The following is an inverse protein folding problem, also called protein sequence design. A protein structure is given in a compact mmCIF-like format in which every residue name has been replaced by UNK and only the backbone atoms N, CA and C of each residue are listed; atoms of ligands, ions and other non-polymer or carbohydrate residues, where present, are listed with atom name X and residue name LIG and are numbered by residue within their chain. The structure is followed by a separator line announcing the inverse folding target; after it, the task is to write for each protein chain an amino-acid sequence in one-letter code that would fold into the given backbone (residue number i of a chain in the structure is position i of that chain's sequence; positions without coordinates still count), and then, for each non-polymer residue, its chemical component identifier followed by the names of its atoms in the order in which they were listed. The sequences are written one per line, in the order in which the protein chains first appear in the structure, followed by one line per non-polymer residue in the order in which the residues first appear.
data_IF_528693507943
#
_entry.id   IF_528693507943
#
_cell.length_a   1.000
_cell.length_b   1.000
_cell.length_c   1.000
_cell.angle_alpha   90.00
_cell.angle_beta   90.00
_cell.angle_gamma   90.00
#
_symmetry.space_group_name_H-M   'P 1'
#
loop_
_entity.id
_entity.type
_entity.pdbx_description
1 polymer ?
#
# COMPACT_ATOMS: atom_id res chain seq x y z
N UNK A 1 -30.25 4.44 0.92
CA UNK A 1 -29.75 3.15 0.71
C UNK A 1 -28.82 2.42 1.75
N UNK A 2 -28.63 1.51 1.87
CA UNK A 2 -26.95 0.90 3.06
C UNK A 2 -25.91 1.30 2.16
N UNK A 3 -25.75 1.00 0.91
CA UNK A 3 -24.75 1.22 -0.28
C UNK A 3 -24.31 2.83 -0.01
N UNK A 4 -25.11 3.69 0.67
CA UNK A 4 -24.87 5.41 0.42
C UNK A 4 -24.28 6.10 1.80
N UNK A 5 -24.41 4.44 2.95
CA UNK A 5 -23.76 5.07 4.45
C UNK A 5 -22.29 5.12 4.55
N UNK A 6 -21.53 5.53 5.48
CA UNK A 6 -20.33 5.93 5.88
C UNK A 6 -20.19 4.79 6.23
N UNK A 7 -18.61 4.08 6.07
CA UNK A 7 -17.67 3.03 6.63
C UNK A 7 -18.19 2.87 7.68
N UNK A 8 -18.13 3.46 8.83
CA UNK A 8 -18.39 3.24 10.07
C UNK A 8 -19.53 2.80 10.62
N UNK A 9 -20.96 3.64 9.97
CA UNK A 9 -22.24 3.07 10.01
C UNK A 9 -22.92 1.76 9.39
N UNK A 10 -21.95 0.94 8.17
CA UNK A 10 -21.73 -0.27 7.78
C UNK A 10 -20.99 -1.04 9.23
N UNK A 11 -20.19 -0.81 9.40
CA UNK A 11 -19.39 -1.44 10.22
C UNK A 11 -20.06 -1.64 11.25
N UNK A 12 -20.79 -0.65 12.03
CA UNK A 12 -22.23 -0.99 12.94
C UNK A 12 -23.02 -1.62 12.69
N UNK A 13 -23.57 -1.87 11.19
CA UNK A 13 -24.84 -2.28 11.04
C UNK A 13 -24.32 -3.97 10.85
N UNK A 14 -23.03 -4.37 10.52
CA UNK A 14 -22.16 -5.68 10.32
C UNK A 14 -22.41 -6.34 11.61
N UNK A 15 -21.53 -5.57 13.04
CA UNK A 15 -21.81 -5.72 14.15
C UNK A 15 -23.56 -6.12 15.02
N UNK A 16 -23.88 -6.02 14.34
CA UNK A 16 -25.92 -5.81 14.65
C UNK A 16 -26.41 -7.47 13.70
N UNK A 17 -25.46 -7.96 12.71
CA UNK A 17 -25.37 -8.93 12.04
C UNK A 17 -25.88 -9.22 10.52
N UNK A 18 -26.00 -7.46 10.16
CA UNK A 18 -26.08 -7.07 8.76
C UNK A 18 -24.75 -7.84 7.88
N UNK A 19 -25.14 -8.58 7.55
CA UNK A 19 -24.13 -9.36 6.52
C UNK A 19 -23.98 -8.26 5.54
N UNK A 20 -24.59 -7.71 4.97
CA UNK A 20 -24.36 -7.04 3.72
C UNK A 20 -23.97 -5.97 4.04
N UNK A 21 -23.40 -5.09 4.96
CA UNK A 21 -23.07 -4.16 5.24
C UNK A 21 -21.69 -4.81 5.03
N UNK A 22 -21.18 -5.71 5.79
CA UNK A 22 -19.48 -5.92 5.50
C UNK A 22 -18.97 -6.34 4.21
N UNK A 23 -20.07 -7.14 3.65
CA UNK A 23 -20.36 -7.18 1.66
C UNK A 23 -19.87 -5.56 0.92
N UNK A 24 -20.46 -4.52 1.34
CA UNK A 24 -20.54 -3.37 0.78
C UNK A 24 -19.11 -2.69 0.92
N UNK A 25 -18.16 -2.94 2.66
CA UNK A 25 -17.02 -2.58 2.78
C UNK A 25 -16.01 -2.98 2.03
N UNK A 26 -16.39 -4.45 1.90
CA UNK A 26 -15.34 -5.39 1.14
C UNK A 26 -15.02 -5.06 -0.39
N UNK A 27 -16.49 -4.89 -0.87
CA UNK A 27 -16.14 -3.86 -2.04
C UNK A 27 -15.82 -2.60 -2.70
N UNK A 28 -15.68 -1.58 -1.19
CA UNK A 28 -14.98 -0.77 -1.59
C UNK A 28 -13.51 -0.78 -1.34
N UNK A 29 -13.23 -1.87 -0.20
CA UNK A 29 -11.63 -1.42 0.23
C UNK A 29 -10.78 -2.56 -0.36
N UNK A 30 -11.21 -3.50 -1.06
CA UNK A 30 -10.57 -4.69 -1.43
C UNK A 30 -9.70 -4.03 -2.37
N UNK A 31 -9.86 -3.76 -3.35
CA UNK A 31 -9.09 -3.16 -4.21
C UNK A 31 -8.12 -1.98 -3.66
N UNK A 32 -8.25 -0.81 -3.15
CA UNK A 32 -7.38 0.17 -2.41
C UNK A 32 -6.30 -0.83 -1.83
N UNK A 33 -6.92 -1.32 -1.00
CA UNK A 33 -5.96 -2.31 0.16
C UNK A 33 -5.03 -3.74 -0.61
N UNK A 34 -5.36 -4.16 -1.28
CA UNK A 34 -4.70 -5.26 -2.38
C UNK A 34 -3.47 -4.39 -2.72
N UNK A 35 -4.22 -3.05 -3.56
CA UNK A 35 -2.97 -2.22 -4.59
C UNK A 35 -1.92 -1.76 -3.63
N UNK A 36 -2.47 -1.56 -1.95
CA UNK A 36 -1.46 -0.98 -1.43
C UNK A 36 -0.25 -2.27 -0.79
N UNK A 37 -1.07 -3.11 -0.56
CA UNK A 37 -0.13 -4.02 -0.48
C UNK A 37 0.96 -4.45 -1.07
N UNK A 38 0.52 -4.77 -2.39
CA UNK A 38 1.11 -5.17 -3.45
C UNK A 38 2.65 -4.34 -3.67
N UNK A 39 2.19 -2.66 -3.55
CA UNK A 39 3.10 -1.91 -3.49
C UNK A 39 4.14 -2.42 -2.54
N UNK A 40 3.76 -2.64 -1.41
CA UNK A 40 4.72 -2.74 -0.13
C UNK A 40 5.50 -3.89 -0.25
N UNK A 41 4.88 -5.03 -0.56
CA UNK A 41 5.39 -5.73 -0.21
C UNK A 41 6.11 -6.52 -1.72
N UNK A 42 5.93 -5.94 -3.06
CA UNK A 42 6.11 -6.36 -4.37
C UNK A 42 6.01 -7.54 -4.59
N UNK A 43 5.23 -8.47 -4.04
CA UNK A 43 4.58 -9.70 -4.79
C UNK A 43 3.71 -10.12 -4.51
N UNK A 44 2.94 -10.63 -5.60
CA UNK A 44 1.17 -10.84 -6.02
C UNK A 44 0.27 -11.87 -4.79
N UNK A 45 1.53 -12.93 -5.03
CA UNK A 45 0.87 -14.27 -3.87
C UNK A 45 1.02 -13.68 -2.86
N UNK A 46 1.61 -13.32 -2.22
CA UNK A 46 1.63 -12.53 -0.85
C UNK A 46 0.87 -12.07 -0.55
N UNK A 47 0.71 -10.84 -1.54
CA UNK A 47 0.04 -9.30 -1.33
C UNK A 47 -1.31 -10.45 -1.32
N UNK A 48 -1.69 -10.92 -2.31
CA UNK A 48 -3.52 -11.48 -2.12
C UNK A 48 -3.54 -12.38 -0.71
N UNK A 49 -2.54 -13.16 -0.29
CA UNK A 49 -2.90 -13.47 1.27
C UNK A 49 -2.82 -12.86 2.22
N UNK A 50 -1.93 -11.74 2.34
CA UNK A 50 -2.19 -10.51 3.18
C UNK A 50 -3.44 -9.86 2.77
N UNK A 51 -4.64 -9.61 1.82
CA UNK A 51 -5.37 -9.02 1.71
C UNK A 51 -6.15 -9.95 2.24
N UNK A 52 -6.09 -11.21 2.10
CA UNK A 52 -7.18 -12.31 2.93
C UNK A 52 -7.10 -11.92 4.56
N UNK A 53 -5.82 -12.02 5.12
CA UNK A 53 -5.75 -11.93 6.42
C UNK A 53 -6.43 -10.90 6.67
N UNK A 54 -5.81 -9.92 6.09
CA UNK A 54 -6.38 -7.96 6.66
C UNK A 54 -8.15 -8.54 7.01
N UNK A 55 -8.80 -8.81 5.82
CA UNK A 55 -10.22 -9.09 5.95
C UNK A 55 -10.68 -9.90 6.92
N UNK A 56 -10.24 -11.27 7.05
CA UNK A 56 -10.16 -12.21 8.49
C UNK A 56 -10.13 -11.67 9.79
N UNK A 57 -8.88 -10.64 9.46
CA UNK A 57 -8.82 -9.75 11.08
C UNK A 57 -10.00 -8.85 11.28
N UNK A 58 -10.58 -7.87 10.03
CA UNK A 58 -11.42 -7.25 10.49
C UNK A 58 -12.71 -8.06 10.49
N UNK A 59 -12.98 -8.98 10.16
CA UNK A 59 -14.43 -9.85 10.79
C UNK A 59 -13.81 -10.24 12.16
N UNK A 60 -12.86 -10.86 12.55
CA UNK A 60 -12.69 -11.65 14.29
C UNK A 60 -12.47 -10.17 14.73
N UNK A 61 -12.39 -9.28 14.64
CA UNK A 61 -11.62 -7.82 15.44
C UNK A 61 -13.43 -6.88 15.44
N UNK A 62 -14.24 -7.38 14.58
CA UNK A 62 -15.36 -6.57 14.63
C UNK A 62 -16.18 -6.15 15.49
N UNK A 63 -16.48 -6.88 16.30
CA UNK A 63 -17.00 -6.65 18.20
C UNK A 63 -16.33 -5.14 18.79
N UNK A 64 -15.08 -5.77 18.49
CA UNK A 64 -14.21 -4.31 19.34
C UNK A 64 -13.84 -3.26 18.50
N UNK A 65 -14.44 -3.08 17.37
CA UNK A 65 -14.32 -1.96 16.70
C UNK A 65 -15.41 -0.95 17.46
N UNK A 66 -15.07 0.14 17.39
CA UNK A 66 -15.51 1.46 18.02
C UNK A 66 -16.05 2.48 16.79
N UNK A 67 -16.90 2.79 16.38
CA UNK A 67 -18.03 4.07 15.82
C UNK A 67 -16.88 5.42 15.70
N UNK A 68 -16.14 5.71 16.82
CA UNK A 68 -15.30 6.83 16.93
C UNK A 68 -14.07 6.83 16.17
N UNK A 69 -13.70 5.56 15.87
CA UNK A 69 -12.24 5.70 15.28
C UNK A 69 -12.68 5.21 13.80
N UNK A 70 -11.91 6.20 12.82
CA UNK A 70 -12.26 6.13 11.16
C UNK A 70 -12.34 4.81 11.02
N UNK A 71 -12.76 4.06 10.24
CA UNK A 71 -13.09 2.35 9.60
C UNK A 71 -11.33 2.68 8.15
N UNK A 72 -11.11 3.42 7.63
CA UNK A 72 -9.88 3.34 7.02
C UNK A 72 -8.57 3.15 7.81
N UNK A 73 -8.76 4.44 9.12
CA UNK A 73 -7.81 4.06 9.82
C UNK A 73 -7.59 2.30 10.34
N UNK A 74 -8.56 1.69 10.86
CA UNK A 74 -8.60 0.88 11.70
C UNK A 74 -7.90 -0.15 10.66
N UNK A 75 -8.51 -0.18 9.88
CA UNK A 75 -8.58 -0.94 8.45
C UNK A 75 -6.70 -1.22 7.85
N UNK A 76 -6.23 -0.02 7.57
CA UNK A 76 -5.09 0.10 7.14
C UNK A 76 -4.14 -0.07 8.19
N UNK A 77 -3.72 0.25 10.06
CA UNK A 77 -3.45 -0.20 10.61
C UNK A 77 -3.37 -1.74 10.20
N UNK A 78 -4.63 -2.52 10.38
CA UNK A 78 -4.50 -3.97 10.36
C UNK A 78 -3.44 -4.16 9.16
N UNK A 79 -3.78 -4.24 7.77
CA UNK A 79 -3.01 -3.82 6.57
C UNK A 79 -1.46 -4.12 6.63
N UNK A 80 -1.29 -2.89 7.38
CA UNK A 80 0.60 -2.27 7.65
C UNK A 80 1.04 -3.13 8.46
N UNK A 81 0.14 -3.95 9.22
CA UNK A 81 1.01 -4.49 10.48
C UNK A 81 1.56 -5.42 10.09
N UNK A 82 0.69 -6.22 9.20
CA UNK A 82 0.87 -7.66 8.46
C UNK A 82 1.93 -7.17 7.25
N UNK A 83 1.63 -6.38 6.30
CA UNK A 83 3.05 -5.92 5.83
C UNK A 83 4.60 -5.58 6.54
N UNK A 84 4.30 -4.94 7.68
CA UNK A 84 5.69 -5.02 8.44
C UNK A 84 6.10 -5.89 8.91
N UNK A 85 5.23 -6.83 9.36
CA UNK A 85 5.64 -8.07 10.36
C UNK A 85 6.00 -9.13 8.87
N UNK A 86 5.30 -9.36 7.75
CA UNK A 86 6.21 -9.96 6.29
C UNK A 86 7.71 -9.47 5.75
N UNK A 87 7.85 -8.58 6.00
CA UNK A 87 8.85 -7.72 5.86
C UNK A 87 10.12 -8.30 6.44
N UNK A 88 9.86 -8.33 8.33
CA UNK A 88 10.39 -8.81 8.85
C UNK A 88 10.96 -9.92 8.75
N UNK A 89 9.91 -10.59 8.70
CA UNK A 89 10.19 -12.49 8.63
C UNK A 89 11.06 -12.73 7.36
N UNK A 90 10.85 -11.97 6.54
CA UNK A 90 11.55 -12.06 5.15
C UNK A 90 13.31 -11.70 5.31
N UNK A 91 13.47 -10.66 6.18
CA UNK A 91 14.82 -10.31 6.45
C UNK A 91 15.24 -11.19 7.29
N UNK A 92 14.37 -11.97 8.27
CA UNK A 92 15.06 -12.53 9.38
C UNK A 92 15.65 -14.11 8.62
N UNK A 93 14.76 -14.47 7.83
CA UNK A 93 15.26 -15.46 6.52
C UNK A 93 16.43 -15.50 5.86
N UNK A 94 16.25 -13.94 5.45
CA UNK A 94 17.53 -13.93 4.37
C UNK A 94 18.73 -14.27 5.57
N UNK A 95 18.77 -13.63 6.60
CA UNK A 95 20.04 -13.29 8.11
C UNK A 95 20.33 -14.93 7.90
N UNK A 96 19.29 -15.56 8.13
CA UNK A 96 19.52 -17.17 8.52
C UNK A 96 19.97 -18.34 7.37
N UNK A 97 19.87 -17.87 6.22
CA UNK A 97 20.23 -18.19 4.59
C UNK A 97 21.52 -17.94 4.76
N UNK A 98 22.08 -16.64 5.00
CA UNK A 98 23.81 -16.35 4.82
C UNK A 98 24.89 -17.77 5.69
N UNK A 99 23.83 -18.40 6.34
CA UNK A 99 25.10 -19.22 6.80
C UNK A 99 24.91 -20.31 6.26
N UNK A 100 24.18 -20.56 4.99
CA UNK A 100 24.00 -21.73 3.85
C UNK A 100 24.43 -21.08 2.75
N UNK A 101 25.02 -22.22 2.09
CA UNK A 101 25.87 -22.17 0.40
C UNK A 101 24.95 -21.47 -0.83
N UNK A 102 25.13 -20.18 -1.00
CA UNK A 102 24.33 -19.00 -2.02
C UNK A 102 24.03 -20.10 -3.11
N UNK A 103 22.72 -20.73 -2.83
CA UNK A 103 21.86 -20.65 -4.42
C UNK A 103 21.71 -19.13 -4.99
N UNK A 104 21.89 -18.78 -5.96
CA UNK A 104 21.73 -17.22 -6.44
C UNK A 104 20.45 -17.54 -7.63
N UNK A 105 19.42 -18.08 -6.51
CA UNK A 105 18.01 -18.01 -7.78
C UNK A 105 17.29 -16.24 -7.45
N UNK A 106 18.00 -15.74 -8.31
CA UNK A 106 17.38 -14.24 -8.26
C UNK A 106 15.67 -14.25 -8.85
N UNK A 107 15.01 -14.45 -8.33
CA UNK A 107 13.56 -14.50 -8.47
C UNK A 107 13.10 -13.49 -7.75
N UNK A 108 13.20 -11.96 -8.09
CA UNK A 108 12.89 -10.76 -7.68
C UNK A 108 11.83 -11.20 -8.75
N UNK A 109 10.43 -11.18 -9.10
CA UNK A 109 9.67 -10.84 -9.48
C UNK A 109 9.34 -9.22 -9.65
N UNK A 110 9.55 -9.34 -10.63
CA UNK A 110 9.87 -7.30 -10.34
C UNK A 110 8.32 -6.90 -10.76
N UNK A 111 8.38 -5.57 -9.66
CA UNK A 111 7.33 -4.53 -9.40
C UNK A 111 6.69 -4.27 -10.51
N UNK A 112 7.36 -5.03 -11.82
CA UNK A 112 7.01 -4.26 -13.30
C UNK A 112 5.33 -4.97 -13.76
N UNK A 113 5.28 -6.08 -13.13
CA UNK A 113 4.38 -6.70 -13.73
C UNK A 113 2.95 -6.79 -12.72
N UNK A 114 2.97 -5.68 -11.71
CA UNK A 114 1.62 -5.81 -10.84
C UNK A 114 1.27 -4.38 -10.76
N UNK A 115 0.84 -3.37 -11.26
CA UNK A 115 0.56 -1.77 -11.55
C UNK A 115 -0.97 -2.19 -13.52
N UNK A 116 -2.12 -2.33 -13.81
CA UNK A 116 -2.48 -2.15 -14.49
C UNK A 116 -2.10 -0.92 -15.14
N UNK A 117 -1.17 -0.78 -16.64
CA UNK A 117 -1.33 0.00 -16.90
C UNK A 117 -2.33 0.59 -17.63
N UNK A 118 -2.47 2.02 -17.84
CA UNK A 118 -3.22 2.94 -18.44
C UNK A 118 -3.44 2.60 -20.08
N UNK A 119 -4.36 2.42 -20.19
CA UNK A 119 -4.80 2.45 -21.82
C UNK A 119 -4.77 3.05 -22.64
N UNK A 120 -3.32 3.18 -23.25
CA UNK A 120 -3.06 4.30 -23.81
C UNK A 120 -2.41 3.89 -25.36
N UNK A 121 -2.52 4.19 -26.15
CA UNK A 121 -2.16 4.48 -27.85
C UNK A 121 -0.97 4.03 -28.09
N UNK A 122 -0.14 3.03 -29.08
CA UNK A 122 0.93 2.52 -29.05
C UNK A 122 2.23 2.93 -29.12
N UNK A 123 2.07 4.33 -29.28
CA UNK A 123 3.81 5.17 -29.36
C UNK A 123 4.02 5.38 -28.24
N UNK A 124 3.00 5.71 -27.06
CA UNK A 124 3.15 6.31 -26.00
C UNK A 124 3.58 5.30 -25.00
N UNK A 125 3.23 3.72 -25.25
CA UNK A 125 3.48 3.08 -24.03
C UNK A 125 4.29 2.38 -23.79
N UNK A 126 5.40 2.74 -24.75
CA UNK A 126 7.23 2.21 -24.54
C UNK A 126 7.31 3.56 -23.46
N UNK A 127 7.54 4.93 -23.86
CA UNK A 127 8.17 5.85 -23.21
C UNK A 127 7.13 6.04 -21.68
N UNK A 128 5.98 5.62 -21.83
CA UNK A 128 5.32 5.62 -20.34
C UNK A 128 5.46 4.19 -19.59
N UNK A 129 6.18 3.21 -20.02
CA UNK A 129 6.82 1.73 -19.36
C UNK A 129 7.92 2.13 -18.66
N UNK A 130 8.59 3.09 -19.67
CA UNK A 130 9.99 3.44 -18.98
C UNK A 130 10.11 4.19 -17.87
N UNK A 131 9.31 5.28 -17.79
CA UNK A 131 8.71 6.27 -16.76
C UNK A 131 8.25 5.65 -15.91
N UNK A 132 7.49 4.39 -16.10
CA UNK A 132 6.66 3.83 -14.68
C UNK A 132 7.50 2.92 -14.51
N UNK A 133 8.78 2.05 -14.77
CA UNK A 133 9.80 1.31 -14.36
C UNK A 133 10.52 2.03 -13.55
N UNK A 134 10.99 3.26 -13.86
CA UNK A 134 11.76 4.15 -12.99
C UNK A 134 11.13 4.63 -11.70
N UNK A 135 9.90 5.26 -12.12
CA UNK A 135 9.42 5.58 -10.53
C UNK A 135 9.45 4.12 -9.86
N UNK A 136 8.61 3.39 -9.91
CA UNK A 136 8.88 2.15 -9.44
C UNK A 136 10.29 1.69 -8.39
N UNK A 137 11.12 1.32 -8.96
CA UNK A 137 12.50 1.99 -8.68
C UNK A 137 12.77 3.09 -7.49
N UNK A 138 12.93 3.73 -8.26
CA UNK A 138 12.70 5.13 -6.89
C UNK A 138 12.25 4.77 -5.83
N UNK A 139 10.70 4.41 -5.84
CA UNK A 139 9.51 3.99 -5.07
C UNK A 139 10.50 3.12 -4.08
N UNK A 140 10.81 1.95 -4.88
CA UNK A 140 11.57 0.92 -4.15
C UNK A 140 13.01 1.19 -3.20
N UNK A 141 13.66 2.07 -3.55
CA UNK A 141 14.59 2.68 -3.35
C UNK A 141 14.67 3.70 -1.98
N UNK A 142 12.95 4.22 -1.85
CA UNK A 142 12.88 4.98 -0.49
C UNK A 142 13.38 3.84 0.59
N UNK A 143 13.87 4.71 1.75
CA UNK A 143 13.64 3.80 3.72
C UNK A 143 11.81 3.19 3.67
N UNK A 144 12.18 2.66 4.27
CA UNK A 144 10.47 1.48 4.56
C UNK A 144 9.89 2.64 5.48
N UNK A 145 10.29 3.85 6.24
CA UNK A 145 9.57 4.48 6.21
C UNK A 145 8.45 5.82 5.84
N UNK A 146 9.91 5.94 4.60
CA UNK A 146 9.72 6.84 3.56
C UNK A 146 8.50 6.18 2.60
N UNK A 147 8.52 4.88 2.23
CA UNK A 147 7.68 4.70 1.61
C UNK A 147 6.30 4.00 2.16
N UNK A 148 6.74 3.85 3.06
CA UNK A 148 5.11 3.08 4.00
C UNK A 148 4.10 5.03 3.80
N UNK A 149 5.12 6.15 4.12
CA UNK A 149 4.10 7.29 4.13
C UNK A 149 4.10 7.67 2.88
N UNK A 150 4.74 7.55 1.73
CA UNK A 150 4.25 8.20 0.68
C UNK A 150 2.88 7.19 0.00
N UNK A 151 2.68 5.79 -0.02
CA UNK A 151 2.34 5.39 -0.35
C UNK A 151 0.63 5.16 0.31
N UNK A 152 0.63 5.70 1.55
CA UNK A 152 -0.85 6.07 2.31
C UNK A 152 -1.08 7.44 1.76
N UNK A 153 -0.08 8.06 1.47
CA UNK A 153 -0.61 9.64 1.28
C UNK A 153 -0.92 9.62 -0.93
N UNK A 154 -0.03 8.87 -1.09
CA UNK A 154 0.10 9.31 -2.86
C UNK A 154 -1.40 8.15 -3.74
N UNK A 155 -1.53 6.57 -2.63
CA UNK A 155 -2.47 6.07 -3.48
C UNK A 155 -3.72 5.81 -2.86
N UNK A 156 -3.14 6.21 -1.45
CA UNK A 156 -4.69 5.79 -0.36
C UNK A 156 -5.47 7.29 -0.08
N UNK A 157 -4.90 8.44 -0.44
CA UNK A 157 -5.39 9.49 -0.26
C UNK A 157 -5.73 9.92 1.32
N UNK A 158 -5.11 9.37 1.92
CA UNK A 158 -4.75 9.54 3.34
C UNK A 158 -4.45 11.04 4.01
N UNK A 159 -5.09 11.95 5.04
CA UNK A 159 -4.86 12.82 5.27
C UNK A 159 -3.23 12.54 6.50
N UNK A 160 -2.42 13.24 6.60
CA UNK A 160 -1.29 13.56 7.19
C UNK A 160 -1.81 12.50 8.99
N UNK A 161 -2.83 13.57 9.45
CA UNK A 161 -3.18 12.56 10.51
C UNK A 161 -3.47 11.72 10.90
N UNK A 162 -4.38 11.01 9.88
CA UNK A 162 -4.61 9.74 9.45
C UNK A 162 -3.58 9.18 9.63
N UNK A 163 -2.77 8.85 9.12
CA UNK A 163 -1.50 8.07 8.71
C UNK A 163 -0.56 8.14 9.56
N UNK A 164 -0.52 9.35 10.74
CA UNK A 164 -0.04 9.55 11.82
C UNK A 164 -0.53 8.14 12.82
N UNK A 165 -2.03 8.17 12.80
CA UNK A 165 -2.54 7.42 13.86
C UNK A 165 -2.44 5.76 13.32
N UNK A 166 -2.25 5.68 11.90
CA UNK A 166 -2.50 4.65 11.34
C UNK A 166 -1.03 3.80 11.59
N UNK A 167 0.42 4.62 11.76
CA UNK A 167 1.69 4.67 11.62
C UNK A 167 2.52 4.38 13.75
N UNK A 168 1.28 4.98 14.10
CA UNK A 168 1.62 5.43 15.06
C UNK A 168 2.56 6.58 15.64
N UNK A 169 3.37 7.45 14.60
CA UNK A 169 3.84 8.39 15.07
C UNK A 169 3.39 9.87 14.76
N UNK A 170 4.01 10.94 15.57
CA UNK A 170 3.62 12.20 15.34
C UNK A 170 3.58 12.60 14.04
N UNK A 171 2.36 13.45 13.57
CA UNK A 171 1.98 13.95 12.53
C UNK A 171 3.11 15.12 11.67
N UNK A 172 4.05 15.45 12.49
CA UNK A 172 5.28 16.22 12.21
C UNK A 172 6.48 15.35 11.34
N UNK A 173 6.50 14.40 11.93
CA UNK A 173 7.16 13.18 11.85
C UNK A 173 6.92 12.54 10.39
N UNK A 174 5.25 12.16 10.24
CA UNK A 174 5.18 11.74 8.85
C UNK A 174 5.14 13.02 7.74
N UNK A 175 4.95 14.52 8.22
CA UNK A 175 5.29 15.36 7.60
C UNK A 175 6.45 15.34 6.62
N UNK A 176 7.96 15.27 7.47
CA UNK A 176 9.28 14.81 7.48
C UNK A 176 9.30 13.56 6.31
N UNK A 177 8.89 12.43 7.30
CA UNK A 177 9.55 11.56 5.71
C UNK A 177 8.63 11.95 4.78
N UNK A 178 7.41 12.18 4.45
CA UNK A 178 7.09 12.47 3.49
C UNK A 178 7.90 13.30 2.56
N UNK A 179 8.34 14.75 2.78
CA UNK A 179 9.15 15.39 2.45
C UNK A 179 10.55 14.50 1.89
N UNK A 180 11.35 13.84 2.68
CA UNK A 180 12.81 13.27 2.24
C UNK A 180 12.21 12.45 1.30
N UNK A 181 10.68 11.22 1.04
CA UNK A 181 10.78 10.61 0.23
C UNK A 181 10.52 11.51 -1.06
N UNK A 182 9.55 12.66 -1.40
CA UNK A 182 9.31 13.53 -2.20
C UNK A 182 10.90 13.76 -3.21
N UNK A 183 11.95 14.68 -1.96
CA UNK A 183 13.54 14.96 -1.81
C UNK A 183 13.81 13.72 -3.15
N UNK A 184 14.14 12.52 -2.82
CA UNK A 184 14.65 11.59 -3.16
C UNK A 184 14.13 10.90 -4.54
N UNK A 185 12.75 10.50 -4.46
CA UNK A 185 12.40 10.78 -5.44
C UNK A 185 12.84 11.69 -6.95
N UNK A 186 12.53 12.82 -6.33
CA UNK A 186 13.04 14.32 -7.20
C UNK A 186 14.04 14.06 -7.85
N UNK A 187 15.04 13.46 -7.34
CA UNK A 187 16.54 13.35 -7.92
C UNK A 187 16.40 12.47 -8.44
N UNK A 188 15.48 11.21 -8.53
CA UNK A 188 16.08 10.02 -9.16
C UNK A 188 15.11 9.72 -9.89
N UNK A 189 14.32 11.00 -10.37
CA UNK A 189 13.51 11.16 -11.43
C UNK A 189 13.78 12.40 -12.38
N UNK A 190 14.59 13.21 -12.00
CA UNK A 190 15.02 14.72 -12.77
C UNK A 190 15.35 14.14 -13.89
N UNK A 191 16.08 13.40 -14.44
CA UNK A 191 16.79 13.15 -15.62
C UNK A 191 15.29 12.98 -16.88
N UNK A 192 13.76 12.58 -16.35
CA UNK A 192 12.87 13.15 -17.01
C UNK A 192 11.70 13.91 -17.08
N UNK A 193 12.20 14.91 -16.20
CA UNK A 193 11.26 16.20 -16.46
C UNK A 193 11.38 16.87 -17.59
N UNK A 194 12.07 16.70 -18.42
CA UNK A 194 12.38 16.86 -19.85
C UNK A 194 11.41 15.54 -20.99
N UNK A 195 10.74 14.84 -20.44
CA UNK A 195 9.96 14.29 -21.39
C UNK A 195 8.69 14.55 -21.11
N UNK A 196 8.23 14.76 -19.55
CA UNK A 196 7.40 15.34 -19.11
C UNK A 196 6.77 16.58 -19.75
N UNK A 197 7.88 17.25 -20.03
CA UNK A 197 7.70 18.78 -20.73
C UNK A 197 7.32 18.79 -22.50
N UNK A 198 7.46 17.68 -22.61
CA UNK A 198 7.32 17.48 -24.57
C UNK A 198 5.42 16.87 -24.81
N UNK A 199 4.78 16.88 -23.34
CA UNK A 199 3.70 16.35 -23.77
C UNK A 199 2.51 17.65 -23.21
N UNK A 200 1.97 18.75 -23.51
CA UNK A 200 1.18 19.40 -22.86
C UNK A 200 -0.17 18.97 -23.03
#
# INVERSE_FOLDING_TARGET
MLSDQPDEDLMVSYQQGEVRAFEILLGRHRKPVFNYILRFIGERETAEDLLQETFMRVIKGAEAYKRQAKFTTWLYTIARNLCVDQTRRRKHRRHASLDAPMDTGDDSGTLLDVLPAPDIASDRKTVNKQLYATMQKAIAGLSEEQREVFLMREFLDLPFKQIADVIGVPENTVKSRMRYALEKLRLELDEYKDLAKVNP
#
